data_IF_556757990721
#
_entry.id   IF_556757990721
#
_cell.length_a   1.000
_cell.length_b   1.000
_cell.length_c   1.000
_cell.angle_alpha   90.00
_cell.angle_beta   90.00
_cell.angle_gamma   90.00
#
_symmetry.space_group_name_H-M   'P 1'
#
loop_
_entity.id
_entity.type
_entity.pdbx_description
1 polymer ?
#
# COMPACT_ATOMS: atom_id res chain seq x y z
N UNK A 1 -13.17 17.92 19.17
CA UNK A 1 -11.63 18.37 18.80
C UNK A 1 -11.60 16.85 17.47
N UNK A 2 -10.46 18.17 16.74
CA UNK A 2 -10.54 17.28 15.30
C UNK A 2 -9.62 15.82 15.29
N UNK A 3 -9.11 15.80 16.54
CA UNK A 3 -8.00 14.90 16.44
C UNK A 3 -8.79 13.42 16.71
N UNK A 4 -9.95 13.12 17.22
CA UNK A 4 -10.67 12.08 17.62
C UNK A 4 -11.22 11.57 16.00
N UNK A 5 -11.37 12.67 14.65
CA UNK A 5 -11.68 12.26 13.64
C UNK A 5 -10.85 11.84 13.07
N UNK A 6 -9.69 12.07 13.15
CA UNK A 6 -8.25 11.62 12.61
C UNK A 6 -8.39 10.01 12.76
N UNK A 7 -8.10 9.67 14.30
CA UNK A 7 -8.55 8.46 14.94
C UNK A 7 -9.14 7.24 13.97
N UNK A 8 -10.15 7.74 13.70
CA UNK A 8 -11.31 7.29 12.89
C UNK A 8 -11.06 6.92 11.51
N UNK A 9 -10.25 7.61 10.79
CA UNK A 9 -9.91 7.43 9.42
C UNK A 9 -8.12 7.70 9.31
N UNK A 10 -7.30 6.26 9.33
CA UNK A 10 -5.85 6.73 9.26
C UNK A 10 -5.67 7.50 8.20
N UNK A 11 -4.82 8.52 7.82
CA UNK A 11 -4.43 9.03 6.42
C UNK A 11 -3.74 7.93 5.61
N UNK A 12 -3.82 8.41 4.34
CA UNK A 12 -3.19 6.91 3.62
C UNK A 12 -1.57 6.73 3.54
N UNK A 13 -0.98 8.02 3.95
CA UNK A 13 0.61 7.78 4.75
C UNK A 13 0.43 7.21 5.90
N UNK A 14 -0.29 6.80 6.84
CA UNK A 14 -0.10 6.10 8.26
C UNK A 14 -0.63 4.54 7.42
N UNK A 15 -1.45 4.88 6.60
CA UNK A 15 -1.18 2.89 6.18
C UNK A 15 0.05 2.70 5.32
N UNK A 16 0.58 3.78 4.48
CA UNK A 16 1.95 3.47 3.77
C UNK A 16 2.97 2.86 5.17
N UNK A 17 2.84 3.91 6.12
CA UNK A 17 4.10 3.48 6.97
C UNK A 17 3.88 2.19 7.58
N UNK A 18 2.46 1.59 7.98
CA UNK A 18 2.68 0.68 8.74
C UNK A 18 2.61 -0.53 7.70
N UNK A 19 2.09 -0.44 6.52
CA UNK A 19 3.00 -1.53 5.44
C UNK A 19 4.14 -1.39 5.71
N UNK A 20 5.03 -0.53 5.49
CA UNK A 20 6.47 -0.66 5.48
C UNK A 20 7.07 -1.34 6.31
N UNK A 21 6.22 -1.30 7.98
CA UNK A 21 7.22 -1.58 9.11
C UNK A 21 6.46 -3.60 9.02
N UNK A 22 5.68 -3.57 8.57
CA UNK A 22 5.16 -5.09 7.88
C UNK A 22 5.85 -5.77 7.36
N UNK A 23 6.61 -4.95 6.16
CA UNK A 23 7.16 -6.02 5.56
C UNK A 23 8.50 -6.10 6.09
N UNK A 24 8.92 -5.16 6.61
CA UNK A 24 9.79 -5.09 7.64
C UNK A 24 10.20 -6.33 8.43
N UNK A 25 9.03 -6.34 9.30
CA UNK A 25 9.04 -8.03 9.96
C UNK A 25 8.78 -8.64 9.54
N UNK A 26 8.34 -8.43 8.15
CA UNK A 26 8.01 -10.69 7.36
C UNK A 26 6.53 -10.83 7.66
N UNK A 27 5.42 -9.67 7.43
CA UNK A 27 4.46 -10.08 7.76
C UNK A 27 3.78 -9.38 6.05
N UNK A 28 4.10 -9.98 5.72
CA UNK A 28 3.32 -9.70 4.23
C UNK A 28 2.02 -9.42 3.76
N UNK A 29 1.49 -10.29 4.33
CA UNK A 29 -0.06 -10.36 4.07
C UNK A 29 -0.71 -8.72 4.91
N UNK A 30 -0.44 -8.68 5.68
CA UNK A 30 -0.90 -7.34 6.44
C UNK A 30 -0.41 -5.97 5.85
N UNK A 31 1.13 -6.41 5.29
CA UNK A 31 1.79 -5.24 4.47
C UNK A 31 0.60 -4.96 3.14
N UNK A 32 0.55 -6.15 2.58
CA UNK A 32 -0.26 -6.02 1.37
C UNK A 32 -1.62 -5.56 1.20
N UNK A 33 -2.62 -6.13 2.23
CA UNK A 33 -3.92 -5.46 2.78
C UNK A 33 -3.87 -4.34 3.05
N UNK A 34 -2.37 -3.30 3.97
CA UNK A 34 -2.61 -2.32 4.20
C UNK A 34 -2.33 -1.29 2.41
N UNK A 35 -1.07 -1.96 1.51
CA UNK A 35 -1.12 -1.40 0.56
C UNK A 35 -1.90 -1.21 -0.72
N UNK A 36 -3.06 -2.67 -0.51
CA UNK A 36 -3.89 -2.55 -1.13
C UNK A 36 -5.13 -1.32 -0.84
N UNK A 37 -5.35 -1.19 0.48
CA UNK A 37 -6.14 0.13 1.03
C UNK A 37 -5.84 1.25 0.46
N UNK A 38 -4.28 1.22 0.49
CA UNK A 38 -3.14 2.87 0.24
C UNK A 38 -3.50 3.64 -0.99
N UNK A 39 -3.53 2.07 -1.96
CA UNK A 39 -3.73 2.14 -3.30
C UNK A 39 -4.75 2.92 -3.65
N UNK A 40 -5.98 2.09 -3.37
CA UNK A 40 -7.33 2.78 -3.36
C UNK A 40 -7.38 4.14 -3.23
N UNK A 41 -6.93 4.46 -2.05
CA UNK A 41 -7.42 5.61 -1.27
C UNK A 41 -6.40 7.16 -1.87
N UNK A 42 -5.56 6.62 -2.06
CA UNK A 42 -4.33 7.94 -2.43
C UNK A 42 -4.76 8.68 -3.95
N UNK A 43 -4.66 10.47 -3.97
CA UNK A 43 -4.56 11.32 -4.36
C UNK A 43 -3.64 11.53 -4.74
N UNK A 44 -2.13 10.88 -3.98
CA UNK A 44 -0.99 12.19 -4.58
C UNK A 44 -0.35 11.11 -4.89
N UNK A 45 0.23 11.53 -6.06
CA UNK A 45 1.82 10.74 -6.61
C UNK A 45 2.41 10.19 -6.15
N UNK A 46 2.83 10.95 -5.05
CA UNK A 46 4.15 10.31 -4.38
C UNK A 46 4.02 9.23 -3.72
N UNK A 47 2.76 9.11 -3.00
CA UNK A 47 2.25 8.21 -2.71
C UNK A 47 1.91 6.80 -3.09
N UNK A 48 1.69 7.02 -4.22
CA UNK A 48 1.38 5.93 -5.38
C UNK A 48 2.97 5.48 -5.65
N UNK A 49 3.52 6.45 -5.67
CA UNK A 49 5.07 5.99 -6.22
C UNK A 49 5.69 4.92 -4.97
N UNK A 50 5.86 5.36 -3.40
CA UNK A 50 5.75 4.33 -2.87
C UNK A 50 5.13 3.37 -2.68
N UNK A 51 3.42 3.30 -2.31
CA UNK A 51 2.80 2.21 -2.53
C UNK A 51 3.70 1.08 -3.46
N UNK A 52 3.91 1.50 -5.00
CA UNK A 52 4.05 0.80 -5.96
C UNK A 52 5.76 -0.07 -5.75
N UNK A 53 6.61 0.88 -5.21
CA UNK A 53 7.77 0.60 -4.78
C UNK A 53 7.82 -0.40 -3.59
N UNK A 54 7.13 -0.22 -2.55
CA UNK A 54 6.73 -1.06 -1.79
C UNK A 54 6.11 -2.39 -2.38
N UNK A 55 5.21 -2.21 -3.35
CA UNK A 55 4.45 -3.61 -3.93
C UNK A 55 5.23 -4.06 -4.49
N UNK A 56 6.37 -3.54 -4.98
CA UNK A 56 7.40 -4.06 -6.21
C UNK A 56 7.91 -5.16 -4.60
N UNK A 57 8.93 -4.72 -3.88
CA UNK A 57 9.60 -5.09 -2.82
C UNK A 57 8.81 -6.42 -2.27
N UNK A 58 7.15 -6.42 -1.98
CA UNK A 58 6.63 -7.35 -1.52
C UNK A 58 6.61 -8.65 -3.12
N UNK A 59 6.07 -8.17 -3.82
CA UNK A 59 6.68 -9.14 -5.09
C UNK A 59 7.74 -10.01 -5.31
N UNK A 60 8.64 -9.07 -4.75
CA UNK A 60 10.13 -10.08 -5.05
C UNK A 60 10.38 -10.94 -4.20
N UNK A 61 9.56 -10.76 -2.96
CA UNK A 61 9.72 -11.46 -1.72
C UNK A 61 8.71 -12.67 -1.83
N UNK A 62 8.20 -12.45 -2.64
CA UNK A 62 6.51 -13.45 -2.42
C UNK A 62 6.51 -14.68 -3.15
N UNK A 63 6.29 -15.71 -2.67
CA UNK A 63 6.17 -17.29 -3.17
C UNK A 63 5.23 -17.23 -4.48
N UNK A 64 5.16 -18.33 -4.72
CA UNK A 64 3.99 -18.46 -6.19
C UNK A 64 2.76 -18.24 -6.09
N UNK A 65 2.30 -18.55 -4.35
CA UNK A 65 1.14 -18.20 -4.39
C UNK A 65 0.26 -17.01 -3.91
N UNK A 66 1.98 -16.21 -3.65
CA UNK A 66 1.09 -14.28 -3.15
C UNK A 66 1.62 -13.18 -4.30
N UNK A 67 2.32 -14.03 -5.72
CA UNK A 67 2.40 -12.94 -6.55
C UNK A 67 1.66 -12.41 -6.79
N UNK A 68 0.33 -12.78 -7.12
CA UNK A 68 -0.99 -12.18 -8.00
C UNK A 68 -1.64 -11.43 -6.90
N UNK A 69 -1.44 -11.09 -5.43
CA UNK A 69 -1.62 -10.04 -4.41
C UNK A 69 -0.93 -8.96 -5.04
N UNK A 70 0.25 -8.94 -5.20
CA UNK A 70 1.18 -8.01 -5.04
C UNK A 70 1.45 -7.46 -6.36
N UNK A 71 1.53 -8.02 -7.62
CA UNK A 71 0.91 -8.01 -8.85
C UNK A 71 -0.58 -6.98 -9.37
N UNK A 72 -1.26 -7.02 -8.12
CA UNK A 72 -2.88 -6.46 -8.36
C UNK A 72 -2.58 -5.21 -7.55
N UNK A 73 -1.93 -5.15 -6.16
CA UNK A 73 -1.37 -3.78 -6.06
C UNK A 73 -1.16 -2.92 -7.04
N UNK A 74 0.39 -3.13 -7.51
CA UNK A 74 0.57 -2.34 -8.42
C UNK A 74 -0.49 -1.87 -9.48
N UNK A 75 -1.17 -2.96 -10.23
CA UNK A 75 -1.73 -2.74 -11.38
C UNK A 75 -2.91 -1.54 -11.28
N UNK A 76 -3.34 -1.52 -9.19
CA UNK A 76 -4.05 -0.50 -9.31
C UNK A 76 -3.49 0.88 -9.06
N UNK A 77 -2.18 0.44 -8.66
CA UNK A 77 -1.85 2.69 -8.34
C UNK A 77 -1.09 2.85 -9.79
N UNK A 78 -0.99 1.85 -10.65
CA UNK A 78 -0.58 2.31 -11.96
C UNK A 78 -2.31 3.22 -12.66
N UNK A 79 -3.27 2.19 -12.64
CA UNK A 79 -4.29 2.63 -13.20
C UNK A 79 -4.35 4.00 -12.66
N UNK A 80 -4.58 4.47 -11.36
CA UNK A 80 -4.32 5.52 -10.58
C UNK A 80 -3.74 6.78 -10.77
N UNK A 81 -2.45 6.29 -11.24
CA UNK A 81 -1.56 7.29 -12.14
C UNK A 81 -1.75 8.02 -12.97
N UNK A 82 -2.41 6.59 -13.89
CA UNK A 82 -3.05 7.32 -15.43
C UNK A 82 -3.91 8.38 -15.66
N UNK A 83 -4.75 8.16 -14.58
CA UNK A 83 -5.75 9.45 -14.05
C UNK A 83 -5.38 10.95 -13.87
N UNK A 84 -4.71 10.66 -13.56
CA UNK A 84 -3.71 12.19 -13.57
C UNK A 84 -3.01 12.67 -14.14
#
# INVERSE_FOLDING_TARGET
MSKTDMADHPSVQDLVSKAREHLAAGDDTEAARLLTDAAYHTHDPEIEHEVRELASEGLQRAGRFSKGRWTEIIRIADLRAQRT
#
